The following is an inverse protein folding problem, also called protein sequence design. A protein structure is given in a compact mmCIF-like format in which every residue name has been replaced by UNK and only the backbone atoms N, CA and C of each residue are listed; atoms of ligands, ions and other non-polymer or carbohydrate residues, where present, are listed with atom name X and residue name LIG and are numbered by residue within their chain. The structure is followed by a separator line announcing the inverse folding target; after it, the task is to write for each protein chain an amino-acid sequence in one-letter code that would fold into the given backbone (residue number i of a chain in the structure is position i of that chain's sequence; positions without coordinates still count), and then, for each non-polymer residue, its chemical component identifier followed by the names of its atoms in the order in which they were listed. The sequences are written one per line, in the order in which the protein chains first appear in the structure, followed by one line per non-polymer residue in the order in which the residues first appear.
data_IF_760461123253
#
_entry.id   IF_760461123253
#
_cell.length_a   1.000
_cell.length_b   1.000
_cell.length_c   1.000
_cell.angle_alpha   90.00
_cell.angle_beta   90.00
_cell.angle_gamma   90.00
#
_symmetry.space_group_name_H-M   'P 1'
#
loop_
_entity.id
_entity.type
_entity.pdbx_description
1 polymer ?
#
# COMPACT_ATOMS: atom_id res chain seq x y z
N UNK A 1 7.67 -25.15 -18.28
CA UNK A 1 6.91 -23.77 -18.93
C UNK A 1 6.13 -23.33 -17.90
N UNK A 2 6.16 -22.55 -16.88
CA UNK A 2 5.86 -22.31 -15.65
C UNK A 2 4.85 -21.16 -15.99
N UNK A 3 3.59 -21.75 -15.75
CA UNK A 3 1.98 -21.23 -15.79
C UNK A 3 1.50 -20.84 -14.77
N UNK A 4 2.39 -20.68 -13.36
CA UNK A 4 1.41 -20.35 -12.61
C UNK A 4 1.97 -18.63 -11.55
N UNK A 5 2.50 -18.18 -12.66
CA UNK A 5 2.28 -16.58 -11.74
C UNK A 5 0.96 -15.83 -12.46
N UNK A 6 -0.25 -15.25 -12.10
CA UNK A 6 -0.72 -14.34 -12.20
C UNK A 6 0.43 -13.19 -12.69
N UNK A 7 0.08 -12.62 -13.53
CA UNK A 7 0.29 -11.31 -14.74
C UNK A 7 0.56 -10.04 -13.38
N UNK A 8 1.40 -9.27 -13.45
CA UNK A 8 1.28 -8.17 -12.70
C UNK A 8 -0.09 -7.28 -12.62
N UNK A 9 -0.61 -6.77 -11.95
CA UNK A 9 -2.14 -6.09 -11.92
C UNK A 9 -1.94 -4.82 -11.93
N UNK A 10 -2.24 -4.11 -13.58
CA UNK A 10 -1.98 -2.55 -13.40
C UNK A 10 -3.61 -1.67 -13.33
N UNK A 11 -3.79 -0.77 -12.49
CA UNK A 11 -4.53 -0.40 -12.72
C UNK A 11 -4.88 1.24 -13.02
N UNK A 12 -5.60 2.10 -12.58
CA UNK A 12 -5.53 3.70 -13.64
C UNK A 12 -6.27 4.32 -12.19
N UNK A 13 -5.89 5.33 -11.41
CA UNK A 13 -6.46 6.15 -10.46
C UNK A 13 -6.24 7.53 -10.97
N UNK A 14 -7.08 8.53 -10.01
CA UNK A 14 -6.97 9.51 -10.42
C UNK A 14 -5.42 10.64 -10.52
N UNK A 15 -4.46 10.11 -9.99
CA UNK A 15 -2.93 10.59 -10.30
C UNK A 15 -2.09 9.97 -11.52
N UNK A 16 -2.57 8.81 -11.38
CA UNK A 16 -1.70 8.15 -13.19
C UNK A 16 -2.24 6.46 -12.66
N UNK A 17 -1.10 5.78 -13.65
CA UNK A 17 -1.24 4.08 -13.35
C UNK A 17 -0.46 3.94 -12.45
N UNK A 18 -0.70 2.69 -12.12
CA UNK A 18 -0.34 1.87 -11.09
C UNK A 18 0.00 0.58 -11.85
N UNK A 19 1.57 -0.19 -11.30
CA UNK A 19 1.73 -1.24 -11.45
C UNK A 19 1.90 -1.97 -9.97
N UNK A 20 1.12 -3.13 -9.71
CA UNK A 20 0.91 -3.48 -8.35
C UNK A 20 1.88 -5.14 -8.81
N UNK A 21 1.66 -6.11 -7.46
CA UNK A 21 1.97 -7.13 -7.54
C UNK A 21 1.12 -8.06 -7.57
N UNK A 22 1.02 -9.45 -7.89
CA UNK A 22 0.56 -10.14 -7.34
C UNK A 22 1.19 -11.40 -6.67
N UNK A 23 0.12 -11.51 -5.38
CA UNK A 23 0.56 -12.66 -4.39
C UNK A 23 -0.34 -13.98 -4.98
N UNK A 24 0.56 -15.20 -4.56
CA UNK A 24 1.03 -16.22 -4.84
C UNK A 24 -0.31 -16.44 -3.63
N UNK A 25 -1.04 -17.45 -3.95
CA UNK A 25 -1.65 -17.92 -2.63
C UNK A 25 -0.69 -19.26 -2.11
N UNK A 26 -1.22 -19.16 -0.61
CA UNK A 26 -0.35 -19.53 0.57
C UNK A 26 -1.14 -20.23 1.20
N UNK A 27 -1.29 -22.12 0.59
CA UNK A 27 -1.68 -23.01 1.22
C UNK A 27 -2.10 -23.48 2.59
N UNK A 28 -0.33 -22.64 3.52
CA UNK A 28 -0.71 -23.02 4.58
C UNK A 28 -1.16 -22.56 5.72
N UNK A 29 -1.59 -21.07 5.32
CA UNK A 29 -2.29 -19.93 6.01
C UNK A 29 -3.76 -19.79 4.99
N UNK A 30 -3.99 -20.46 4.25
CA UNK A 30 -5.31 -20.62 3.67
C UNK A 30 -5.35 -18.71 2.65
N UNK A 31 -4.61 -18.21 2.94
CA UNK A 31 -4.40 -17.17 2.49
C UNK A 31 -4.42 -17.19 0.43
N UNK A 32 -5.72 -16.59 -0.13
CA UNK A 32 -5.80 -17.42 -1.65
C UNK A 32 -4.80 -16.19 -2.26
N UNK A 33 -4.50 -16.11 -3.34
CA UNK A 33 -3.83 -15.37 -4.28
C UNK A 33 -5.00 -14.14 -4.54
N UNK A 34 -3.98 -12.84 -4.48
CA UNK A 34 -4.58 -11.18 -4.22
C UNK A 34 -3.37 -10.42 -4.87
N UNK A 35 -4.08 -9.19 -5.19
CA UNK A 35 -3.01 -8.12 -5.97
C UNK A 35 -2.63 -7.03 -4.51
N UNK A 36 -1.26 -6.52 -4.61
CA UNK A 36 -0.78 -5.95 -3.90
C UNK A 36 -0.40 -4.44 -4.44
N UNK A 37 -0.69 -3.58 -4.05
CA UNK A 37 -0.28 -2.20 -4.40
C UNK A 37 0.21 -1.03 -2.93
N UNK A 38 1.56 -0.81 -2.75
CA UNK A 38 2.44 -1.17 -1.80
C UNK A 38 2.97 0.43 -2.04
N UNK A 39 2.81 1.19 -1.41
CA UNK A 39 3.60 2.77 -1.25
C UNK A 39 3.07 3.84 -1.78
N UNK A 40 1.71 3.66 -2.18
CA UNK A 40 0.89 4.51 -3.00
C UNK A 40 0.36 5.45 -2.50
N UNK A 41 1.05 7.19 -3.04
CA UNK A 41 1.02 8.18 -2.64
C UNK A 41 -0.53 8.43 -2.10
N UNK A 42 -0.65 9.00 -1.42
CA UNK A 42 -2.24 9.91 -1.15
C UNK A 42 -1.96 10.80 -1.19
N UNK A 43 -0.87 12.12 -0.25
CA UNK A 43 -0.73 13.25 -0.56
C UNK A 43 0.45 13.77 -0.76
N UNK A 44 0.82 14.90 -1.19
CA UNK A 44 2.07 16.02 -1.35
C UNK A 44 3.06 14.94 -0.24
N UNK A 45 4.67 14.73 -0.42
CA UNK A 45 5.62 15.07 0.89
C UNK A 45 4.97 15.95 1.70
N UNK A 46 5.17 16.51 3.29
CA UNK A 46 4.48 16.84 4.10
C UNK A 46 6.17 17.56 4.38
N UNK A 47 7.15 18.07 3.21
CA UNK A 47 8.56 18.34 3.32
C UNK A 47 8.57 20.11 3.41
N UNK A 48 9.17 20.80 3.81
CA UNK A 48 9.71 22.35 3.88
C UNK A 48 8.67 22.59 4.29
N UNK A 49 8.14 23.76 3.39
CA UNK A 49 6.83 24.62 3.64
C UNK A 49 5.57 24.03 3.92
N UNK A 50 5.23 22.48 3.31
CA UNK A 50 4.23 21.95 3.55
C UNK A 50 4.28 21.18 4.68
N UNK A 51 5.58 21.60 5.97
CA UNK A 51 5.57 20.62 7.50
C UNK A 51 4.06 21.49 7.98
N UNK A 52 4.25 20.57 8.82
CA UNK A 52 2.60 21.26 9.69
C UNK A 52 1.15 21.94 8.81
N UNK A 53 1.40 21.44 8.02
CA UNK A 53 0.20 21.84 7.15
C UNK A 53 -0.81 21.00 6.32
N UNK A 54 -1.90 21.47 6.09
CA UNK A 54 -3.07 20.20 5.72
C UNK A 54 -2.59 19.47 4.72
N UNK A 55 -2.69 18.37 4.75
CA UNK A 55 -2.12 17.23 3.33
C UNK A 55 -2.67 17.56 1.81
N UNK A 56 -1.57 17.87 0.93
CA UNK A 56 -2.47 18.10 -0.64
C UNK A 56 -2.23 17.43 -1.48
N UNK A 57 -3.14 17.42 -2.25
CA UNK A 57 -3.01 16.45 -3.77
C UNK A 57 -1.72 15.84 -4.15
N UNK A 58 -1.55 14.46 -4.47
CA UNK A 58 -0.41 14.27 -4.96
C UNK A 58 -0.31 14.84 -6.23
N UNK A 59 0.18 15.35 -7.10
CA UNK A 59 0.83 15.63 -8.66
C UNK A 59 0.45 14.64 -9.46
N UNK A 60 -0.50 15.05 -10.86
CA UNK A 60 -0.23 13.77 -11.66
C UNK A 60 0.83 13.08 -12.06
N UNK A 61 1.29 12.23 -12.13
CA UNK A 61 2.54 11.62 -12.72
C UNK A 61 2.44 11.00 -14.21
N UNK A 62 2.65 11.34 -15.12
CA UNK A 62 3.43 10.62 -16.34
C UNK A 62 3.74 8.91 -16.37
N UNK A 63 3.08 7.88 -17.42
CA UNK A 63 3.45 6.80 -17.04
C UNK A 63 2.76 6.07 -16.07
N UNK A 64 3.90 4.71 -15.97
CA UNK A 64 3.31 4.05 -14.66
C UNK A 64 3.96 3.91 -13.70
N UNK A 65 3.64 3.96 -12.33
CA UNK A 65 4.49 3.85 -11.44
C UNK A 65 4.24 2.81 -10.84
N UNK A 66 5.28 2.15 -10.11
CA UNK A 66 5.54 0.72 -9.78
C UNK A 66 4.83 0.83 -8.53
N UNK A 67 4.31 0.19 -7.93
CA UNK A 67 3.71 0.07 -6.70
C UNK A 67 3.99 -0.81 -5.64
N UNK A 68 4.82 -1.56 -5.87
CA UNK A 68 5.80 -3.43 -5.37
C UNK A 68 6.50 -3.40 -4.17
N UNK A 69 6.71 -1.97 -3.55
CA UNK A 69 7.27 -1.87 -2.25
C UNK A 69 6.72 -1.24 -1.40
N UNK A 70 6.83 -1.65 -0.32
CA UNK A 70 6.35 -0.67 1.29
C UNK A 70 7.63 0.55 0.89
N UNK A 71 6.90 2.00 1.22
CA UNK A 71 7.31 2.99 1.54
C UNK A 71 7.81 3.10 2.93
N UNK A 72 8.66 4.71 3.07
CA UNK A 72 9.18 4.40 4.43
C UNK A 72 8.00 4.94 5.63
N UNK A 73 7.88 4.43 7.04
CA UNK A 73 6.97 5.13 7.85
C UNK A 73 7.75 6.72 7.68
N UNK A 74 6.69 7.13 8.98
CA UNK A 74 6.45 8.22 9.34
C UNK A 74 7.42 8.31 10.38
N UNK A 75 7.92 9.54 10.66
CA UNK A 75 9.13 9.80 11.52
C UNK A 75 8.28 9.76 13.38
N UNK A 76 9.30 8.36 13.43
CA UNK A 76 9.34 8.74 15.16
C UNK A 76 10.18 7.87 16.16
N UNK A 77 9.77 8.20 17.39
CA UNK A 77 10.68 8.01 17.83
C UNK A 77 11.46 9.29 18.92
N UNK A 78 12.22 8.65 20.00
CA UNK A 78 12.84 9.77 20.89
C UNK A 78 13.87 10.58 20.31
N UNK A 79 14.58 11.47 20.77
CA UNK A 79 15.64 12.77 20.13
C UNK A 79 16.86 11.78 19.61
N UNK A 80 17.43 10.65 20.47
CA UNK A 80 18.08 9.87 20.70
C UNK A 80 17.95 8.53 19.83
N UNK A 81 16.76 8.13 19.58
CA UNK A 81 16.81 7.07 18.80
C UNK A 81 15.30 7.35 17.60
N UNK A 82 15.40 8.39 17.05
CA UNK A 82 14.42 8.81 15.72
C UNK A 82 14.48 7.76 14.33
N UNK A 83 13.82 7.41 13.67
CA UNK A 83 13.68 6.58 12.47
C UNK A 83 12.55 6.36 11.53
N UNK A 84 12.50 6.66 10.44
CA UNK A 84 11.77 6.96 9.43
C UNK A 84 11.51 8.07 8.71
N UNK A 85 10.69 8.83 7.72
CA UNK A 85 10.47 9.80 6.70
C UNK A 85 9.59 10.33 7.19
N UNK A 86 10.12 12.07 6.53
CA UNK A 86 8.78 13.29 6.62
C UNK A 86 7.95 12.58 5.83
N UNK A 87 8.54 12.16 4.42
CA UNK A 87 7.67 12.01 3.12
C UNK A 87 7.29 10.15 3.70
N UNK A 88 6.45 10.58 4.21
CA UNK A 88 5.40 9.18 4.72
C UNK A 88 3.83 8.92 4.67
N UNK A 89 3.35 9.92 3.62
CA UNK A 89 2.31 9.58 3.09
C UNK A 89 1.89 8.89 1.86
N UNK A 90 2.38 7.81 2.44
CA UNK A 90 1.84 6.54 1.37
C UNK A 90 0.54 5.46 2.45
N UNK A 91 0.01 4.73 0.85
CA UNK A 91 -1.10 3.75 1.76
C UNK A 91 -0.56 2.39 0.97
N UNK A 92 -0.90 1.35 1.39
CA UNK A 92 -1.03 0.51 0.86
C UNK A 92 -2.66 -0.47 0.33
N UNK A 93 -2.86 -1.03 -0.60
CA UNK A 93 -3.75 -1.47 -0.72
C UNK A 93 -4.00 -3.19 -1.40
N UNK A 94 -4.53 -3.69 -0.84
CA UNK A 94 -4.80 -5.26 -1.11
C UNK A 94 -6.31 -5.55 -1.49
N UNK A 95 -6.40 -6.42 -2.72
CA UNK A 95 -7.66 -6.64 -3.49
C UNK A 95 -7.54 -8.24 -3.65
N UNK A 96 -8.67 -9.05 -3.39
CA UNK A 96 -8.63 -10.39 -4.02
C UNK A 96 -8.27 -10.41 -5.76
N UNK A 97 -7.50 -11.72 -5.94
CA UNK A 97 -6.95 -11.68 -7.52
C UNK A 97 -8.28 -11.35 -8.35
N UNK A 98 -7.88 -10.20 -8.93
CA UNK A 98 -8.98 -10.10 -9.96
C UNK A 98 -8.52 -10.56 -11.35
N UNK A 99 -9.44 -11.65 -11.58
CA UNK A 99 -9.84 -11.65 -13.16
C UNK A 99 -11.37 -10.99 -13.28
N UNK A 100 -11.01 -9.55 -14.17
CA UNK A 100 -12.24 -8.90 -14.63
C UNK A 100 -13.67 -9.72 -14.43
N UNK A 101 -14.48 -9.57 -13.42
CA UNK A 101 -15.73 -9.84 -13.98
C UNK A 101 -16.23 -9.01 -14.74
N UNK A 102 -17.02 -9.25 -15.78
CA UNK A 102 -17.74 -8.83 -16.84
C UNK A 102 -18.70 -7.48 -15.95
N UNK A 103 -19.48 -8.50 -14.95
CA UNK A 103 -20.05 -7.48 -14.40
C UNK A 103 -19.54 -6.83 -12.63
N UNK A 104 -19.63 -5.34 -13.22
CA UNK A 104 -19.25 -4.42 -11.76
C UNK A 104 -20.05 -4.76 -10.60
N UNK A 105 -19.46 -5.67 -9.79
CA UNK A 105 -20.27 -5.72 -8.51
C UNK A 105 -18.89 -4.93 -7.65
N UNK A 106 -19.37 -3.67 -6.93
CA UNK A 106 -18.51 -2.65 -6.37
C UNK A 106 -18.52 -3.95 -5.11
N UNK A 107 -17.07 -4.23 -4.56
CA UNK A 107 -16.62 -4.51 -2.88
C UNK A 107 -16.89 -3.85 -2.13
N UNK A 108 -16.65 -4.59 -1.12
CA UNK A 108 -16.66 -3.91 0.26
C UNK A 108 -15.26 -3.18 0.31
N UNK A 109 -14.94 -2.28 0.75
CA UNK A 109 -13.73 -2.06 1.16
C UNK A 109 -13.68 -1.55 2.81
N UNK A 110 -12.29 -2.32 3.25
CA UNK A 110 -11.95 -1.78 4.51
C UNK A 110 -10.87 -1.19 4.95
N UNK A 111 -11.06 -0.26 5.48
CA UNK A 111 -9.70 0.70 5.51
C UNK A 111 -9.12 0.80 7.02
N UNK A 112 -8.25 0.26 7.09
CA UNK A 112 -7.39 -0.04 8.93
C UNK A 112 -6.38 1.01 8.70
N UNK A 113 -6.28 1.94 10.16
CA UNK A 113 -5.79 2.75 10.91
C UNK A 113 -4.83 2.03 11.47
N UNK A 114 -3.32 2.16 11.46
CA UNK A 114 -2.83 1.74 12.54
C UNK A 114 -3.39 2.79 14.25
N UNK A 115 -3.44 2.60 15.19
CA UNK A 115 -4.47 3.14 15.95
C UNK A 115 -2.99 3.44 17.13
N UNK A 116 -1.84 2.69 16.90
CA UNK A 116 -0.97 2.50 18.22
C UNK A 116 0.44 4.01 18.19
N UNK A 117 0.04 5.08 18.75
CA UNK A 117 0.54 6.33 19.20
C UNK A 117 2.55 5.52 19.34
N UNK A 118 2.54 4.52 20.20
CA UNK A 118 3.56 4.26 20.98
C UNK A 118 4.68 2.81 20.13
N UNK A 119 3.59 2.01 19.36
CA UNK A 119 4.55 1.26 18.23
C UNK A 119 4.71 2.28 17.05
N UNK A 120 5.72 1.52 17.13
CA UNK A 120 6.76 2.26 15.54
C UNK A 120 5.49 1.63 14.38
N UNK A 121 5.02 2.92 13.92
CA UNK A 121 4.27 2.40 12.70
C UNK A 121 4.89 1.99 11.57
N UNK A 122 4.39 0.63 11.48
CA UNK A 122 5.05 -0.67 10.40
C UNK A 122 4.12 0.01 8.97
N UNK A 123 4.72 -0.06 8.17
CA UNK A 123 3.80 -0.24 6.67
C UNK A 123 4.62 -1.33 6.45
N UNK A 124 3.98 -2.90 7.43
CA UNK A 124 4.37 -4.02 7.04
C UNK A 124 3.27 -4.61 6.63
N UNK A 125 3.07 -5.81 6.29
CA UNK A 125 1.90 -5.96 5.52
C UNK A 125 1.64 -6.74 6.90
N UNK A 126 -0.12 -6.92 7.02
CA UNK A 126 -1.01 -7.05 8.14
C UNK A 126 -1.02 -8.47 8.01
N UNK A 127 -0.17 -9.46 8.99
CA UNK A 127 -0.11 -10.88 8.80
C UNK A 127 -1.15 -11.15 9.77
N UNK A 128 -1.98 -12.22 9.72
CA UNK A 128 -3.03 -12.83 10.60
C UNK A 128 -2.21 -13.26 12.21
N UNK A 129 -2.46 -12.85 12.80
CA UNK A 129 -2.10 -13.21 14.11
C UNK A 129 -2.77 -14.95 13.95
N UNK A 130 -1.96 -15.81 14.37
CA UNK A 130 -1.86 -16.88 14.30
C UNK A 130 -2.35 -17.59 15.64
N UNK A 131 -3.35 -17.76 15.89
CA UNK A 131 -3.90 -18.24 17.48
C UNK A 131 -3.16 -19.36 17.50
N UNK A 132 -2.46 -19.75 18.51
CA UNK A 132 -1.92 -20.92 18.74
C UNK A 132 -2.70 -21.73 19.62
#
# INVERSE_FOLDING_TARGET
MTSDQCPAPRVRIESGELLGLCRAANPQTGIPQYAAFLGVPYAKPPLGELRFKAPRPVEQWPGVREAVRFDQRCIQGSAEAQSGSEDCLHANVYSPWLQRPQNEVLRRCVLKLDPNPNLVNSMREIVPHTTT
#
